data_IF_764966186501
#
_entry.id   IF_764966186501
#
_cell.length_a   1.000
_cell.length_b   1.000
_cell.length_c   1.000
_cell.angle_alpha   90.00
_cell.angle_beta   90.00
_cell.angle_gamma   90.00
#
_symmetry.space_group_name_H-M   'P 1'
#
loop_
_entity.id
_entity.type
_entity.pdbx_description
1 polymer ?
#
# COMPACT_ATOMS: atom_id res chain seq x y z
N UNK A 1 4.56 19.49 4.79
CA UNK A 1 6.04 18.68 4.52
C UNK A 1 6.01 17.22 4.82
N UNK A 2 6.24 16.85 6.43
CA UNK A 2 6.72 15.63 6.41
C UNK A 2 5.43 14.14 5.96
N UNK A 3 4.34 14.66 5.87
CA UNK A 3 3.54 14.28 4.88
C UNK A 3 3.59 13.41 3.29
N UNK A 4 3.77 14.48 2.87
CA UNK A 4 3.66 14.45 1.42
C UNK A 4 5.43 13.90 1.17
N UNK A 5 6.15 14.25 2.02
CA UNK A 5 7.19 13.50 1.91
C UNK A 5 7.58 11.76 2.20
N UNK A 6 6.27 11.16 2.57
CA UNK A 6 6.33 9.72 3.00
C UNK A 6 5.33 9.21 1.87
N UNK A 7 4.20 10.19 1.31
CA UNK A 7 3.44 9.91 0.18
C UNK A 7 4.40 9.75 -1.19
N UNK A 8 5.36 10.32 -1.34
CA UNK A 8 6.01 10.48 -2.69
C UNK A 8 7.53 9.31 -2.80
N UNK A 9 7.47 8.91 -1.40
CA UNK A 9 8.81 8.29 -0.77
C UNK A 9 7.76 6.34 -1.13
N UNK A 10 6.70 6.43 -0.70
CA UNK A 10 6.41 5.15 -0.75
C UNK A 10 6.02 4.85 -2.26
N UNK A 11 5.50 6.04 -3.30
CA UNK A 11 5.25 5.84 -4.64
C UNK A 11 6.52 5.09 -5.19
N UNK A 12 7.79 6.10 -5.22
CA UNK A 12 8.93 5.63 -5.57
C UNK A 12 9.26 4.19 -5.13
N UNK A 13 9.28 3.93 -3.43
CA UNK A 13 9.65 2.48 -3.40
C UNK A 13 8.34 1.41 -3.79
N UNK A 14 7.13 1.69 -4.02
CA UNK A 14 6.19 0.75 -4.86
C UNK A 14 6.88 0.85 -6.29
N UNK A 15 7.28 1.34 -7.37
CA UNK A 15 7.67 1.82 -8.47
C UNK A 15 8.99 0.42 -8.09
N UNK A 16 9.53 1.16 -7.47
CA UNK A 16 10.84 -0.26 -7.33
C UNK A 16 10.82 -1.94 -7.16
N UNK A 17 9.64 -2.00 -6.23
CA UNK A 17 8.64 -2.89 -6.01
C UNK A 17 8.56 -3.91 -7.24
N UNK A 18 8.03 -3.14 -8.27
CA UNK A 18 7.79 -3.79 -9.22
C UNK A 18 8.73 -4.49 -10.70
N UNK A 19 10.03 -3.30 -10.13
CA UNK A 19 11.06 -3.48 -11.01
C UNK A 19 11.77 -4.93 -10.61
N UNK A 20 12.27 -6.19 -11.49
CA UNK A 20 12.93 -7.05 -10.91
C UNK A 20 14.42 -7.43 -10.08
N UNK A 21 14.44 -6.57 -9.44
CA UNK A 21 15.06 -6.45 -7.90
C UNK A 21 15.78 -7.50 -7.47
N UNK A 22 17.01 -7.56 -7.21
CA UNK A 22 17.96 -8.68 -6.37
C UNK A 22 17.11 -9.26 -5.43
N UNK A 23 16.64 -10.22 -4.94
CA UNK A 23 16.08 -10.68 -3.85
C UNK A 23 15.91 -10.11 -2.51
N UNK A 24 17.03 -10.04 -2.19
CA UNK A 24 17.84 -9.07 -0.85
C UNK A 24 17.01 -7.89 -0.79
N UNK A 25 17.43 -6.72 -2.17
CA UNK A 25 17.00 -5.69 -1.95
C UNK A 25 15.28 -5.76 -1.80
N UNK A 26 14.58 -6.63 -3.24
CA UNK A 26 13.07 -6.47 -2.42
C UNK A 26 12.99 -6.74 -1.40
N UNK A 27 13.21 -7.38 -0.92
CA UNK A 27 12.83 -8.03 1.16
C UNK A 27 13.29 -6.62 1.72
N UNK A 28 14.07 -6.17 1.72
CA UNK A 28 14.86 -5.05 2.18
C UNK A 28 13.69 -3.90 2.25
N UNK A 29 13.43 -3.35 0.95
CA UNK A 29 12.19 -2.33 0.10
C UNK A 29 10.85 -2.84 0.78
N UNK A 30 10.66 -4.34 0.44
CA UNK A 30 9.43 -4.33 0.76
C UNK A 30 8.90 -4.51 2.59
N UNK A 31 10.14 -4.50 3.02
CA UNK A 31 9.59 -3.94 4.67
C UNK A 31 9.68 -2.55 4.70
N UNK A 32 10.50 -1.60 4.17
CA UNK A 32 10.93 -0.56 4.33
C UNK A 32 9.33 0.33 3.83
N UNK A 33 8.61 -0.13 2.71
CA UNK A 33 7.23 0.14 1.85
C UNK A 33 6.32 -0.54 3.31
N UNK A 34 6.42 -1.41 3.58
CA UNK A 34 5.51 -2.12 4.89
C UNK A 34 5.68 -0.94 5.89
N UNK A 35 6.43 -0.51 6.03
CA UNK A 35 6.78 1.06 7.46
C UNK A 35 5.99 2.35 7.13
N UNK A 36 6.42 2.73 5.87
CA UNK A 36 5.82 3.98 4.96
C UNK A 36 4.46 3.42 5.05
N UNK A 37 4.02 2.87 4.22
CA UNK A 37 2.31 2.31 4.48
C UNK A 37 1.53 2.62 5.90
N UNK A 38 2.75 2.13 7.25
CA UNK A 38 1.96 2.17 8.47
C UNK A 38 1.96 3.52 8.77
N UNK A 39 3.04 4.54 8.39
CA UNK A 39 3.04 6.01 8.94
C UNK A 39 2.17 6.53 7.84
N UNK A 40 1.92 6.43 6.51
CA UNK A 40 0.52 6.65 5.74
C UNK A 40 -0.69 7.11 6.32
N UNK A 41 -0.75 5.49 7.04
CA UNK A 41 -2.28 5.53 7.72
C UNK A 41 -2.16 6.13 8.93
N UNK A 42 -0.95 6.42 9.93
CA UNK A 42 -1.21 7.27 10.83
C UNK A 42 -1.18 8.35 11.03
N UNK A 43 -0.52 9.28 9.71
CA UNK A 43 -1.11 10.68 9.31
C UNK A 43 -2.64 10.62 8.57
N UNK A 44 -2.87 9.64 8.33
CA UNK A 44 -4.88 10.01 7.72
C UNK A 44 -5.54 8.87 8.32
N UNK A 45 -4.97 8.79 10.09
CA UNK A 45 -5.79 8.08 10.94
C UNK A 45 -7.40 9.03 11.15
N UNK A 46 -7.49 10.27 10.36
CA UNK A 46 -9.12 10.77 10.83
C UNK A 46 -9.76 10.34 9.52
N UNK A 47 -9.10 9.96 8.60
CA UNK A 47 -9.92 9.33 7.49
C UNK A 47 -11.00 8.17 8.07
N UNK A 48 -10.45 7.24 9.47
CA UNK A 48 -10.87 6.18 10.15
C UNK A 48 -12.37 6.84 10.71
N UNK A 49 -11.88 7.95 11.32
CA UNK A 49 -13.01 8.46 12.12
C UNK A 49 -14.20 9.12 11.78
N UNK A 50 -14.03 9.17 10.25
CA UNK A 50 -14.80 10.10 9.71
C UNK A 50 -15.67 8.92 8.70
N UNK A 51 -15.21 8.11 8.61
CA UNK A 51 -16.50 6.85 8.16
C UNK A 51 -17.60 6.55 8.98
N UNK A 52 -17.38 6.56 10.34
CA UNK A 52 -18.56 7.01 11.11
C UNK A 52 -19.57 7.67 11.21
N UNK A 53 -19.15 8.70 10.45
CA UNK A 53 -19.86 10.40 10.55
C UNK A 53 -20.57 10.42 8.99
N UNK A 54 -21.72 10.88 9.54
CA UNK A 54 -22.41 11.64 8.56
C UNK A 54 -23.81 10.08 7.82
N UNK A 55 -24.17 10.57 6.44
CA UNK A 55 -25.20 9.69 5.71
C UNK A 55 -24.29 9.14 4.74
N UNK A 56 -24.48 7.63 4.51
CA UNK A 56 -23.65 7.01 3.12
C UNK A 56 -24.77 7.33 1.65
N UNK A 57 -23.60 7.34 0.57
CA UNK A 57 -24.10 8.20 -0.73
C UNK A 57 -23.27 7.04 -1.63
N UNK A 58 -24.03 7.00 -2.87
CA UNK A 58 -23.36 5.41 -3.91
C UNK A 58 -22.46 5.98 -3.78
N UNK A 59 -21.36 7.02 -4.22
CA UNK A 59 -20.26 7.61 -4.01
C UNK A 59 -19.03 7.52 -3.18
N UNK A 60 -19.74 7.26 -1.59
CA UNK A 60 -19.02 7.01 -0.69
C UNK A 60 -18.54 5.85 -0.10
N UNK A 61 -19.75 5.38 -0.52
CA UNK A 61 -19.69 3.52 -0.69
C UNK A 61 -18.44 3.22 -1.39
N UNK A 62 -19.05 3.32 -2.75
CA UNK A 62 -17.44 2.87 -3.52
C UNK A 62 -15.78 3.05 -3.56
N UNK A 63 -16.21 4.64 -2.62
CA UNK A 63 -14.97 5.10 -2.22
C UNK A 63 -14.62 4.40 -1.09
N UNK A 64 -15.47 3.66 0.13
CA UNK A 64 -14.95 3.04 0.76
C UNK A 64 -14.45 1.33 0.45
N UNK A 65 -15.06 1.16 -0.12
CA UNK A 65 -14.71 -0.11 -0.84
C UNK A 65 -13.35 0.08 -1.66
N UNK A 66 -13.17 0.91 -2.00
CA UNK A 66 -11.55 0.89 -2.87
C UNK A 66 -10.89 0.78 -1.66
N UNK A 67 -10.89 2.01 -0.75
CA UNK A 67 -9.91 2.13 0.47
C UNK A 67 -9.75 0.81 1.18
N UNK A 68 -11.01 0.23 1.59
CA UNK A 68 -10.88 -1.01 2.24
C UNK A 68 -10.13 -2.47 1.29
N UNK A 69 -10.71 -2.30 -0.12
CA UNK A 69 -9.87 -3.16 -0.67
C UNK A 69 -8.70 -3.38 -1.14
N UNK A 70 -7.79 -1.98 -1.22
CA UNK A 70 -6.71 -1.64 -1.20
C UNK A 70 -5.83 -2.13 0.57
N UNK A 71 -6.49 -1.69 1.42
CA UNK A 71 -5.97 -2.20 2.67
C UNK A 71 -6.15 -3.87 2.92
N UNK A 72 -7.13 -4.43 2.45
CA UNK A 72 -6.51 -5.94 2.61
C UNK A 72 -6.10 -6.78 1.68
N UNK A 73 -5.90 -6.00 0.39
CA UNK A 73 -5.03 -6.65 -0.62
C UNK A 73 -3.66 -6.19 0.10
N UNK A 74 -3.24 -4.96 -0.13
CA UNK A 74 -2.00 -4.84 0.25
C UNK A 74 -1.15 -5.44 2.04
N UNK A 75 -2.54 -5.69 2.92
CA UNK A 75 -2.11 -6.44 3.93
C UNK A 75 -1.70 -7.81 3.98
N UNK A 76 -2.63 -8.17 2.75
CA UNK A 76 -2.59 -10.28 2.35
C UNK A 76 -0.88 -10.14 1.44
N UNK A 77 -0.66 -9.01 0.59
CA UNK A 77 0.40 -8.86 -0.09
C UNK A 77 1.67 -9.07 0.89
N UNK A 78 2.18 -8.20 1.93
CA UNK A 78 2.86 -7.91 2.94
C UNK A 78 3.15 -9.52 3.74
N UNK A 79 1.90 -9.94 4.19
CA UNK A 79 1.89 -11.17 4.82
C UNK A 79 2.21 -12.11 3.88
N UNK A 80 1.82 -12.52 2.49
CA UNK A 80 2.34 -13.64 2.07
C UNK A 80 3.40 -13.31 1.21
N UNK A 81 4.29 -11.82 1.20
CA UNK A 81 5.42 -11.79 1.23
C UNK A 81 6.75 -12.35 2.22
N UNK A 82 6.12 -11.50 3.67
CA UNK A 82 7.15 -11.92 4.48
C UNK A 82 6.93 -13.81 4.73
N UNK A 83 5.66 -14.20 4.21
CA UNK A 83 6.03 -16.20 4.19
C UNK A 83 6.79 -16.97 2.60
N UNK A 84 6.86 -15.49 2.27
CA UNK A 84 8.21 -15.97 1.09
C UNK A 84 9.21 -16.01 0.75
N UNK A 85 9.58 -14.83 2.19
CA UNK A 85 10.69 -14.37 2.38
C UNK A 85 11.86 -15.56 2.37
N UNK A 86 13.11 -15.39 1.25
CA UNK A 86 14.29 -16.28 1.04
C UNK A 86 15.33 -15.86 1.65
N UNK A 87 15.64 -14.43 2.13
CA UNK A 87 16.97 -14.13 3.05
C UNK A 87 16.41 -13.36 4.01
N UNK A 88 16.28 -12.32 3.98
CA UNK A 88 16.19 -11.24 5.16
C UNK A 88 15.40 -11.91 6.37
N UNK A 89 14.16 -12.93 6.10
CA UNK A 89 13.13 -13.36 7.21
C UNK A 89 13.00 -14.68 7.23
N UNK A 90 14.27 -15.53 6.86
CA UNK A 90 14.36 -17.04 6.57
C UNK A 90 14.02 -17.84 7.34
N UNK A 91 14.07 -17.15 9.07
CA UNK A 91 13.80 -17.95 10.21
C UNK A 91 12.22 -17.90 10.38
N UNK A 92 11.20 -17.34 9.65
CA UNK A 92 9.77 -17.10 9.69
C UNK A 92 9.15 -18.17 8.49
N UNK A 93 10.08 -17.92 7.38
CA UNK A 93 9.26 -18.21 6.13
C UNK A 93 8.92 -19.99 6.31
N UNK A 94 7.52 -19.86 5.39
CA UNK A 94 7.18 -21.06 5.23
C UNK A 94 7.30 -21.07 3.32
N UNK A 95 8.57 -21.47 2.91
CA UNK A 95 8.93 -21.02 1.55
C UNK A 95 8.13 -22.41 0.87
N UNK A 96 7.12 -21.72 -0.20
CA UNK A 96 6.81 -22.49 -1.12
C UNK A 96 5.94 -21.75 -2.53
N UNK A 97 5.76 -22.78 -3.07
CA UNK A 97 5.51 -22.52 -4.67
C UNK A 97 4.42 -21.38 -4.67
N UNK A 98 3.57 -22.25 -3.69
CA UNK A 98 1.76 -21.90 -3.59
C UNK A 98 1.94 -20.09 -3.48
N UNK A 99 2.69 -19.69 -2.30
CA UNK A 99 2.71 -18.31 -1.44
C UNK A 99 3.15 -17.25 -2.26
N UNK A 100 4.52 -17.93 -3.31
CA UNK A 100 4.75 -17.10 -4.40
C UNK A 100 3.63 -16.33 -5.03
N UNK A 101 3.02 -17.25 -5.64
CA UNK A 101 1.67 -17.26 -6.67
C UNK A 101 1.06 -16.34 -6.06
N UNK A 102 0.59 -16.83 -4.54
CA UNK A 102 -0.43 -15.71 -3.58
C UNK A 102 -0.13 -14.31 -3.87
N UNK A 103 1.30 -14.25 -3.71
CA UNK A 103 2.08 -12.63 -3.51
C UNK A 103 2.21 -12.19 -4.55
N UNK A 104 2.23 -12.66 -5.75
CA UNK A 104 2.21 -12.28 -7.34
C UNK A 104 0.64 -11.52 -7.17
N UNK A 105 0.16 -12.36 -7.09
CA UNK A 105 -1.33 -12.05 -7.28
C UNK A 105 -2.45 -11.18 -6.85
N UNK A 106 -1.57 -10.92 -5.49
CA UNK A 106 -2.04 -10.13 -4.41
C UNK A 106 -1.48 -8.44 -4.93
N UNK A 107 -0.27 -9.16 -5.05
CA UNK A 107 0.37 -7.23 -5.62
C UNK A 107 -0.45 -6.96 -6.97
N UNK A 108 -0.61 -7.58 -7.90
CA UNK A 108 -1.50 -7.09 -9.49
C UNK A 108 -2.88 -6.58 -8.37
N UNK A 109 -3.46 -7.18 -7.86
CA UNK A 109 -4.63 -6.53 -6.95
C UNK A 109 -4.13 -5.29 -5.78
N UNK A 110 -3.71 -5.51 -5.56
CA UNK A 110 -3.44 -4.16 -4.93
C UNK A 110 -2.56 -2.87 -5.85
N UNK A 111 -2.19 -3.66 -6.58
CA UNK A 111 -2.22 -2.48 -8.06
C UNK A 111 -3.28 -1.71 -8.36
N UNK A 112 -3.89 -2.48 -8.96
CA UNK A 112 -5.08 -2.36 -9.05
C UNK A 112 -6.16 -0.99 -8.55
N UNK A 113 -6.13 -1.63 -7.13
CA UNK A 113 -6.85 -0.52 -6.16
C UNK A 113 -6.38 0.36 -5.75
N UNK A 114 -4.72 0.35 -6.10
CA UNK A 114 -3.50 1.95 -5.81
C UNK A 114 -4.19 2.77 -7.11
N UNK A 115 -4.09 2.40 -8.28
CA UNK A 115 -4.81 3.40 -9.08
C UNK A 115 -6.10 4.11 -8.90
N UNK A 116 -7.06 2.87 -8.53
CA UNK A 116 -8.31 3.61 -8.12
C UNK A 116 -8.33 4.50 -6.91
N UNK A 117 -7.26 3.88 -5.68
CA UNK A 117 -6.97 5.03 -4.79
C UNK A 117 -6.78 6.16 -5.24
N UNK A 118 -5.60 6.72 -6.15
CA UNK A 118 -5.14 7.64 -6.79
C UNK A 118 -6.35 8.40 -7.39
N UNK A 119 -6.92 7.76 -8.40
CA UNK A 119 -8.03 8.29 -8.85
C UNK A 119 -9.05 9.38 -7.67
N UNK A 120 -9.35 8.89 -6.82
CA UNK A 120 -10.46 9.45 -5.73
C UNK A 120 -9.75 10.76 -4.60
N UNK A 121 -8.33 10.04 -4.77
CA UNK A 121 -7.77 10.82 -3.96
C UNK A 121 -6.69 11.99 -4.57
N UNK A 122 -7.13 12.37 -6.19
CA UNK A 122 -6.53 13.24 -6.92
C UNK A 122 -6.88 14.61 -6.56
N UNK A 123 -7.48 14.95 -6.67
CA UNK A 123 -8.15 16.52 -5.85
C UNK A 123 -7.34 17.11 -4.76
N UNK A 124 -7.17 15.84 -3.19
CA UNK A 124 -6.25 16.68 -2.38
C UNK A 124 -4.86 16.20 -2.40
N UNK A 125 -4.04 15.44 -3.07
CA UNK A 125 -3.05 15.16 -4.05
C UNK A 125 -2.52 16.86 -4.78
N UNK A 126 -3.19 17.06 -5.70
CA UNK A 126 -3.18 18.45 -6.70
C UNK A 126 -3.14 19.46 -5.99
N UNK A 127 -3.88 19.36 -4.58
CA UNK A 127 -4.28 20.79 -3.32
C UNK A 127 -2.80 20.85 -2.87
N UNK A 128 -2.17 19.68 -2.43
CA UNK A 128 -1.53 19.20 -1.61
C UNK A 128 0.18 19.84 -2.06
N UNK A 129 0.25 19.75 -3.57
CA UNK A 129 0.85 19.85 -4.58
C UNK A 129 1.13 21.86 -4.97
N UNK A 130 0.12 21.80 -5.12
CA UNK A 130 -0.03 23.62 -5.17
C UNK A 130 0.24 24.26 -3.76
N UNK A 131 0.77 23.70 -2.66
CA UNK A 131 1.02 24.57 -1.49
C UNK A 131 2.58 24.34 -0.92
N UNK A 132 3.17 23.72 -2.32
CA UNK A 132 4.66 23.72 -2.02
C UNK A 132 5.01 24.51 -3.10
N UNK A 133 4.79 25.22 -3.74
CA UNK A 133 4.94 26.12 -4.70
C UNK A 133 4.41 27.55 -3.96
#
# INVERSE_FOLDING_TARGET
>A
MKKIAVDILMGITIILEFVSLPILLHEVLGIGLAFLIILHINYNKKYFKSIFKGKYNLKRTVDLFIHFGLLFSLAATIISGICCSQKSLKKITIAGYKMSHIHKGTSIISLVFLGLHLFTTRKKLFRAIKKLQ
#
